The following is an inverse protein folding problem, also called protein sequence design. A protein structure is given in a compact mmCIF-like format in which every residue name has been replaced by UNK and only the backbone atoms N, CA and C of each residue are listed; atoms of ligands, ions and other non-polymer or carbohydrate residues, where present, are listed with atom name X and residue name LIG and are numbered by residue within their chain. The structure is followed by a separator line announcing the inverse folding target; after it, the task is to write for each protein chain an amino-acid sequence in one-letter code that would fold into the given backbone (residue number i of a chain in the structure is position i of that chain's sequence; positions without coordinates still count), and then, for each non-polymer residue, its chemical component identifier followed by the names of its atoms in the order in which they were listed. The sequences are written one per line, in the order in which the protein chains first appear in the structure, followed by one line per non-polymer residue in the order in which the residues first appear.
data_IF_664058809175
#
_entry.id   IF_664058809175
#
_cell.length_a   1.000
_cell.length_b   1.000
_cell.length_c   1.000
_cell.angle_alpha   90.00
_cell.angle_beta   90.00
_cell.angle_gamma   90.00
#
_symmetry.space_group_name_H-M   'P 1'
#
loop_
_entity.id
_entity.type
_entity.pdbx_description
1 polymer ?
#
# COMPACT_ATOMS: atom_id res chain seq x y z
N UNK A 1 12.71 -14.58 -1.16
CA UNK A 1 13.16 -15.16 0.64
C UNK A 1 12.19 -15.81 0.47
N UNK A 2 12.16 -17.01 0.93
CA UNK A 2 11.56 -18.05 1.24
C UNK A 2 10.73 -18.66 0.57
N UNK A 3 11.26 -18.67 -0.81
CA UNK A 3 10.34 -19.17 -2.08
C UNK A 3 9.40 -18.53 -2.58
N UNK A 4 9.33 -17.19 -2.62
CA UNK A 4 8.24 -16.16 -2.72
C UNK A 4 8.99 -15.06 -3.41
N UNK A 5 8.32 -14.66 -5.21
CA UNK A 5 8.25 -13.48 -5.37
C UNK A 5 7.27 -12.82 -4.31
N UNK A 6 8.27 -11.70 -3.98
CA UNK A 6 7.83 -10.46 -3.28
C UNK A 6 8.14 -8.87 -3.96
N UNK A 7 6.89 -8.12 -3.66
CA UNK A 7 7.44 -6.75 -4.12
C UNK A 7 6.96 -5.77 -3.23
N UNK A 8 7.99 -4.85 -3.11
CA UNK A 8 8.48 -3.99 -1.73
C UNK A 8 8.65 -2.55 -2.52
N UNK A 9 8.24 -1.77 -1.63
CA UNK A 9 8.51 0.06 -2.18
C UNK A 9 9.46 0.21 -0.89
N UNK A 10 9.98 -0.26 0.09
CA UNK A 10 11.11 0.22 0.46
C UNK A 10 12.41 -1.33 0.39
N UNK A 11 13.47 -0.76 0.39
CA UNK A 11 15.01 -0.95 0.09
C UNK A 11 15.15 -1.74 1.77
N UNK A 12 14.38 -3.04 2.08
CA UNK A 12 14.14 -3.91 3.71
C UNK A 12 14.11 -5.36 3.18
N UNK A 13 14.52 -5.33 1.82
CA UNK A 13 15.34 -6.57 1.32
C UNK A 13 14.60 -7.94 2.61
N UNK A 14 15.38 -7.66 3.48
CA UNK A 14 15.84 -8.74 4.72
C UNK A 14 14.50 -8.75 5.79
N UNK A 15 13.65 -7.84 6.17
CA UNK A 15 12.76 -7.57 6.85
C UNK A 15 11.61 -7.29 6.97
N UNK A 16 11.14 -6.70 5.53
CA UNK A 16 9.41 -6.03 5.47
C UNK A 16 9.00 -7.42 5.02
N UNK A 17 7.39 -7.01 5.42
CA UNK A 17 6.37 -7.45 5.17
C UNK A 17 5.97 -7.07 3.30
N UNK A 18 6.55 -7.47 2.29
CA UNK A 18 5.93 -6.76 0.79
C UNK A 18 4.90 -6.54 0.61
N UNK A 19 4.44 -5.23 -0.23
CA UNK A 19 2.99 -5.12 -1.00
C UNK A 19 2.32 -6.37 -1.60
N UNK A 20 2.77 -6.91 -2.19
CA UNK A 20 2.55 -8.25 -2.59
C UNK A 20 3.83 -9.32 -2.58
N UNK A 21 2.62 -10.60 -2.24
CA UNK A 21 3.51 -12.10 -2.34
C UNK A 21 3.01 -12.90 -2.85
N UNK A 22 3.42 -13.81 -4.08
CA UNK A 22 3.13 -15.42 -3.98
C UNK A 22 4.05 -16.34 -4.33
N UNK A 23 3.80 -17.14 -4.22
CA UNK A 23 4.86 -18.27 -4.61
C UNK A 23 5.43 -18.54 -5.95
N UNK A 24 6.84 -18.82 -6.16
CA UNK A 24 7.77 -19.40 -6.75
C UNK A 24 7.85 -20.82 -7.63
N UNK A 25 7.66 -20.95 -7.91
CA UNK A 25 8.09 -23.13 -8.64
C UNK A 25 9.11 -23.50 -7.95
N UNK A 26 10.31 -22.68 -8.25
CA UNK A 26 11.22 -22.86 -8.18
C UNK A 26 11.97 -21.76 -6.63
N UNK A 27 11.76 -22.56 -5.29
CA UNK A 27 12.35 -21.85 -4.09
C UNK A 27 13.35 -21.65 -3.89
N UNK A 28 14.24 -22.10 -3.61
CA UNK A 28 15.72 -21.86 -4.17
C UNK A 28 16.51 -20.94 -5.06
N UNK A 29 15.24 -20.26 -5.93
CA UNK A 29 16.10 -18.86 -7.20
C UNK A 29 16.34 -17.92 -6.26
N UNK A 30 17.39 -17.33 -6.54
CA UNK A 30 17.76 -15.45 -6.47
C UNK A 30 17.12 -14.84 -7.05
N UNK A 31 17.84 -13.79 -7.06
CA UNK A 31 16.96 -12.02 -7.63
C UNK A 31 17.78 -12.22 -9.11
N UNK A 32 19.08 -12.92 -9.06
CA UNK A 32 19.60 -12.54 -10.35
C UNK A 32 19.38 -14.00 -11.16
N UNK A 33 18.58 -14.93 -10.72
CA UNK A 33 17.99 -15.59 -12.01
C UNK A 33 16.95 -15.42 -12.37
N UNK A 34 16.04 -14.10 -12.02
CA UNK A 34 15.19 -13.36 -12.64
C UNK A 34 15.32 -12.23 -13.43
N UNK A 35 14.62 -12.11 -14.26
CA UNK A 35 14.43 -11.24 -15.54
C UNK A 35 13.43 -10.06 -15.00
N UNK A 36 13.68 -9.15 -14.89
CA UNK A 36 12.60 -7.41 -14.63
C UNK A 36 12.53 -6.64 -16.04
N UNK A 37 11.61 -6.20 -15.77
CA UNK A 37 11.38 -5.00 -16.87
C UNK A 37 10.03 -4.63 -16.56
N UNK A 38 10.58 -2.64 -16.45
CA UNK A 38 9.50 -2.32 -16.01
C UNK A 38 8.93 -0.99 -17.08
N UNK A 39 7.82 -0.12 -17.10
CA UNK A 39 7.46 0.47 -17.79
C UNK A 39 6.94 1.81 -16.78
N UNK A 40 7.24 2.43 -16.45
CA UNK A 40 6.87 4.19 -15.86
C UNK A 40 5.34 4.87 -16.95
N UNK A 41 4.90 5.21 -16.08
CA UNK A 41 3.63 5.92 -16.51
C UNK A 41 3.56 6.63 -15.44
N UNK A 42 4.11 7.15 -14.42
CA UNK A 42 3.67 8.30 -13.52
C UNK A 42 3.06 7.43 -12.44
N UNK A 43 1.96 7.55 -11.88
CA UNK A 43 1.34 7.35 -10.63
C UNK A 43 1.65 5.36 -11.05
N UNK A 44 1.18 5.09 -12.36
CA UNK A 44 1.46 3.57 -12.59
C UNK A 44 2.46 2.89 -13.00
N UNK A 45 3.25 2.01 -12.10
CA UNK A 45 4.53 1.26 -13.12
C UNK A 45 4.04 0.04 -13.04
N UNK A 46 3.69 -0.43 -14.88
CA UNK A 46 3.84 -1.63 -15.15
C UNK A 46 4.70 -2.25 -15.18
N UNK A 47 5.19 -3.84 -14.51
CA UNK A 47 5.90 -4.49 -14.41
C UNK A 47 5.74 -5.86 -15.01
N UNK A 48 6.90 -6.21 -15.66
CA UNK A 48 6.69 -7.87 -15.81
C UNK A 48 7.81 -8.81 -15.33
N UNK A 49 7.76 -9.73 -15.10
CA UNK A 49 9.10 -10.30 -13.83
C UNK A 49 8.82 -11.70 -14.88
N UNK A 50 10.19 -12.40 -14.94
CA UNK A 50 10.31 -13.78 -15.67
C UNK A 50 11.00 -14.99 -14.25
N UNK A 51 10.48 -15.41 -13.44
CA UNK A 51 11.19 -15.89 -12.02
C UNK A 51 11.68 -16.97 -12.83
N UNK A 52 12.80 -17.57 -12.76
CA UNK A 52 13.22 -18.84 -13.20
C UNK A 52 13.11 -19.64 -13.19
N UNK A 53 12.83 -19.98 -14.69
CA UNK A 53 12.47 -21.32 -15.36
C UNK A 53 11.20 -21.50 -15.30
N UNK A 54 10.48 -19.69 -15.27
CA UNK A 54 8.70 -19.90 -15.15
C UNK A 54 8.23 -18.87 -16.17
N UNK A 55 7.31 -18.99 -16.30
CA UNK A 55 6.31 -17.82 -17.55
C UNK A 55 6.67 -16.49 -16.75
N UNK A 56 6.36 -15.37 -17.94
CA UNK A 56 6.46 -14.21 -17.68
C UNK A 56 4.97 -13.91 -16.55
N UNK A 57 5.20 -12.92 -15.72
CA UNK A 57 4.20 -12.53 -14.64
C UNK A 57 4.40 -11.05 -14.78
N UNK A 58 3.09 -10.58 -14.68
CA UNK A 58 2.62 -8.99 -15.30
C UNK A 58 2.23 -8.31 -14.14
N UNK A 59 2.45 -7.43 -13.65
CA UNK A 59 1.80 -6.47 -12.51
C UNK A 59 1.80 -5.28 -12.42
N UNK A 60 1.16 -4.06 -11.90
CA UNK A 60 0.66 -3.09 -12.35
C UNK A 60 0.49 -2.37 -10.69
N UNK A 61 1.48 -1.51 -10.21
CA UNK A 61 1.64 -0.93 -9.04
C UNK A 61 1.03 0.71 -9.44
N UNK A 62 0.60 0.93 -8.25
CA UNK A 62 0.25 2.34 -8.35
C UNK A 62 0.77 2.97 -6.81
N UNK A 63 1.83 3.51 -7.40
CA UNK A 63 2.28 4.53 -6.22
C UNK A 63 1.62 5.35 -5.01
N UNK A 64 0.20 5.80 -5.51
CA UNK A 64 -0.13 6.26 -4.49
C UNK A 64 -0.50 5.79 -3.17
N UNK A 65 -1.43 4.35 -3.99
CA UNK A 65 -2.40 3.50 -3.21
C UNK A 65 -1.53 2.81 -2.66
N UNK A 66 -0.05 2.49 -3.15
CA UNK A 66 1.08 1.79 -2.96
C UNK A 66 0.13 0.19 -2.57
N UNK A 67 -0.34 -0.44 -3.98
CA UNK A 67 -0.64 -1.22 -4.09
C UNK A 67 -0.05 -2.12 -5.26
N UNK A 68 -0.24 -2.81 -5.23
CA UNK A 68 0.34 -4.10 -6.88
C UNK A 68 -0.77 -4.68 -6.83
N UNK A 69 -1.24 -5.23 -7.96
CA UNK A 69 -1.93 -6.03 -8.79
C UNK A 69 -1.60 -7.05 -10.07
N UNK A 70 -1.56 -8.33 -9.76
CA UNK A 70 -1.21 -9.14 -10.63
C UNK A 70 -2.53 -8.92 -11.81
N UNK A 71 -2.06 -8.93 -13.43
CA UNK A 71 -2.88 -8.47 -14.29
C UNK A 71 -2.12 -9.11 -15.60
N UNK A 72 -2.38 -10.76 -15.83
CA UNK A 72 -1.48 -11.65 -16.64
C UNK A 72 -1.88 -10.98 -18.30
N UNK A 73 -3.11 -10.13 -18.47
CA UNK A 73 -3.46 -9.86 -19.55
C UNK A 73 -2.87 -9.13 -19.94
N UNK A 74 -1.84 -8.24 -19.40
CA UNK A 74 -1.12 -6.92 -20.03
C UNK A 74 -0.27 -7.66 -20.89
N UNK A 75 -0.01 -9.02 -20.85
CA UNK A 75 1.02 -9.69 -21.62
C UNK A 75 0.60 -9.69 -23.10
N UNK A 76 -0.90 -9.40 -23.60
CA UNK A 76 -1.40 -9.33 -24.65
C UNK A 76 -1.61 -8.06 -25.19
N UNK A 77 -2.33 -7.50 -24.06
CA UNK A 77 -2.43 -5.59 -24.95
C UNK A 77 -2.67 -4.96 -23.46
N UNK A 78 -2.12 -3.94 -22.90
CA UNK A 78 -1.94 -2.78 -22.52
C UNK A 78 -2.08 -1.37 -23.15
N UNK A 79 -3.17 -0.54 -23.32
CA UNK A 79 -3.19 0.40 -23.80
C UNK A 79 -3.31 1.64 -22.82
N UNK A 80 -2.87 3.18 -23.44
CA UNK A 80 -3.29 4.10 -22.76
C UNK A 80 -4.72 4.39 -22.72
N UNK A 81 -5.29 4.81 -21.79
CA UNK A 81 -6.68 5.60 -21.71
C UNK A 81 -6.53 7.11 -22.54
N UNK A 82 -7.86 7.73 -22.57
CA UNK A 82 -7.43 9.57 -23.20
C UNK A 82 -6.98 9.67 -21.91
N UNK A 83 -6.06 10.93 -22.21
CA UNK A 83 -5.72 12.14 -20.89
C UNK A 83 -4.39 11.69 -20.18
N UNK A 84 -4.15 10.27 -20.64
CA UNK A 84 -3.39 9.35 -19.50
C UNK A 84 -3.92 9.11 -18.57
N UNK A 85 -5.70 9.11 -18.29
CA UNK A 85 -6.37 8.57 -17.00
C UNK A 85 -6.24 6.98 -16.77
N UNK A 86 -5.19 6.08 -17.11
CA UNK A 86 -4.44 5.27 -16.64
C UNK A 86 -4.55 4.41 -18.14
N UNK A 87 -4.76 3.32 -17.77
CA UNK A 87 -4.50 1.75 -19.18
C UNK A 87 -5.92 1.23 -19.12
N UNK A 88 -6.10 0.43 -20.15
CA UNK A 88 -6.99 -0.40 -20.49
C UNK A 88 -6.65 -1.73 -20.74
N UNK A 89 -7.17 -2.61 -20.30
CA UNK A 89 -6.74 -3.55 -20.98
C UNK A 89 -8.07 -5.53 -21.78
N UNK A 90 -7.29 -5.95 -22.20
CA UNK A 90 -8.86 -7.10 -23.02
C UNK A 90 -9.69 -7.10 -22.03
N UNK A 91 -9.48 -7.59 -20.41
CA UNK A 91 -10.52 -8.01 -19.36
C UNK A 91 -10.71 -6.84 -18.52
N UNK A 92 -10.40 -5.59 -18.51
CA UNK A 92 -10.20 -4.64 -17.36
C UNK A 92 -10.34 -3.21 -18.01
N UNK A 93 -9.97 -2.48 -16.92
CA UNK A 93 -9.23 -1.19 -16.57
C UNK A 93 -8.21 -0.91 -15.36
N UNK A 94 -7.28 -0.08 -15.51
CA UNK A 94 -6.87 0.42 -14.00
C UNK A 94 -6.37 1.84 -14.34
N UNK A 95 -6.91 2.72 -13.40
CA UNK A 95 -6.81 4.58 -13.33
C UNK A 95 -5.78 4.65 -12.43
N UNK A 96 -5.13 6.29 -13.13
CA UNK A 96 -4.30 6.96 -12.65
C UNK A 96 -4.27 6.90 -10.73
N UNK A 97 -5.81 7.00 -10.26
CA UNK A 97 -6.11 7.24 -9.14
C UNK A 97 -6.63 6.02 -8.48
N UNK A 98 -6.45 4.78 -8.88
CA UNK A 98 -5.91 3.23 -8.03
C UNK A 98 -7.12 2.79 -8.19
N UNK A 99 -8.92 3.06 -8.71
CA UNK A 99 -9.62 2.87 -9.41
C UNK A 99 -9.90 1.32 -10.95
N UNK A 100 -9.69 0.49 -9.91
CA UNK A 100 -9.62 -0.35 -11.40
C UNK A 100 -11.08 -1.35 -11.26
N UNK A 101 -11.28 -2.43 -12.22
CA UNK A 101 -12.08 -3.08 -12.36
C UNK A 101 -11.43 -4.22 -13.76
N UNK A 102 -11.24 -5.49 -13.17
CA UNK A 102 -10.70 -6.47 -14.04
C UNK A 102 -11.76 -7.43 -14.06
N UNK A 103 -12.55 -8.22 -15.41
CA UNK A 103 -13.54 -9.03 -15.37
C UNK A 103 -13.06 -9.99 -15.65
N UNK A 104 -13.75 -11.24 -14.82
CA UNK A 104 -13.31 -12.44 -14.59
C UNK A 104 -13.42 -13.50 -16.35
N UNK A 105 -14.51 -12.66 -16.77
CA UNK A 105 -14.16 -13.82 -18.47
C UNK A 105 -13.29 -12.91 -19.03
N UNK A 106 -11.95 -14.02 -19.44
CA UNK A 106 -10.63 -13.26 -20.23
C UNK A 106 -11.09 -13.98 -21.49
N UNK A 107 -10.28 -13.65 -22.90
CA UNK A 107 -9.95 -14.41 -24.20
C UNK A 107 -8.58 -14.07 -24.03
N UNK A 108 -7.57 -15.41 -23.87
CA UNK A 108 -6.04 -14.54 -23.94
C UNK A 108 -5.36 -14.87 -25.51
N UNK A 109 -4.38 -13.80 -25.82
CA UNK A 109 -3.76 -14.37 -27.04
C UNK A 109 -4.29 -12.89 -27.50
N UNK A 110 -5.57 -12.68 -27.21
CA UNK A 110 -6.24 -10.84 -27.93
C UNK A 110 -4.87 -9.68 -28.31
N UNK A 111 -5.41 -9.33 -29.21
CA UNK A 111 -4.29 -8.25 -29.74
C UNK A 111 -5.22 -7.10 -30.01
N UNK A 112 -4.58 -6.34 -29.76
CA UNK A 112 -5.44 -4.66 -29.94
C UNK A 112 -5.02 -4.05 -31.24
N UNK A 113 -6.72 -4.20 -32.07
CA UNK A 113 -7.07 -4.17 -32.92
C UNK A 113 -7.72 -2.09 -33.82
N UNK A 114 -8.54 -2.00 -32.90
CA UNK A 114 -8.44 -0.28 -32.91
C UNK A 114 -9.33 0.35 -31.96
N UNK A 115 -9.33 1.39 -31.97
CA UNK A 115 -10.11 2.40 -30.93
C UNK A 115 -10.64 3.41 -31.73
N UNK A 116 -11.69 3.48 -31.16
CA UNK A 116 -12.93 4.47 -32.13
C UNK A 116 -12.98 5.39 -31.24
N UNK A 117 -12.83 6.76 -31.47
CA UNK A 117 -13.47 7.78 -30.81
C UNK A 117 -14.81 8.60 -30.93
N UNK A 118 -15.34 8.87 -30.31
CA UNK A 118 -16.91 9.42 -30.22
C UNK A 118 -16.73 10.43 -30.93
N UNK A 119 -17.48 11.17 -31.59
CA UNK A 119 -17.86 12.71 -31.78
C UNK A 119 -17.98 13.21 -30.66
N UNK A 120 -18.79 12.95 -29.28
CA UNK A 120 -19.10 13.64 -28.30
C UNK A 120 -17.92 13.73 -27.37
N UNK A 121 -16.85 13.38 -27.82
CA UNK A 121 -15.68 13.40 -27.09
C UNK A 121 -15.48 12.72 -25.63
N UNK A 122 -16.39 11.66 -25.46
CA UNK A 122 -16.47 11.65 -24.03
C UNK A 122 -16.12 10.25 -24.18
N UNK A 123 -16.97 9.28 -25.52
CA UNK A 123 -16.81 7.98 -25.23
C UNK A 123 -15.91 7.53 -26.02
N UNK A 124 -15.10 6.24 -25.86
CA UNK A 124 -14.18 5.50 -26.50
C UNK A 124 -14.55 4.00 -26.96
N UNK A 125 -14.52 3.86 -27.41
CA UNK A 125 -14.79 2.39 -28.33
C UNK A 125 -12.95 1.41 -28.22
N UNK A 126 -12.18 0.40 -27.68
CA UNK A 126 -11.82 -0.33 -27.74
C UNK A 126 -12.21 -1.85 -27.95
N UNK A 127 -11.02 -2.08 -28.74
CA UNK A 127 -11.14 -3.71 -29.63
C UNK A 127 -10.21 -4.01 -29.58
N UNK A 128 -10.88 -5.67 -29.10
CA UNK A 128 -9.44 -5.81 -29.34
C UNK A 128 -9.79 -7.50 -29.75
N UNK A 129 -9.13 -8.25 -30.74
CA UNK A 129 -9.07 -9.64 -31.55
C UNK A 129 -8.42 -10.76 -31.28
N UNK A 130 -9.21 -11.86 -30.99
CA UNK A 130 -8.54 -13.55 -31.23
C UNK A 130 -8.72 -14.11 -32.09
N UNK A 131 -7.27 -13.97 -33.06
CA UNK A 131 -7.64 -15.01 -34.25
C UNK A 131 -7.43 -16.22 -34.10
N UNK A 132 -7.89 -17.24 -32.83
CA UNK A 132 -7.99 -19.04 -33.56
C UNK A 132 -9.27 -19.20 -33.39
N UNK A 133 -9.85 -18.30 -32.62
CA UNK A 133 -11.93 -18.45 -32.89
C UNK A 133 -12.34 -17.08 -33.12
N UNK A 134 -11.53 -16.49 -33.42
CA UNK A 134 -12.38 -15.26 -33.90
C UNK A 134 -12.88 -14.27 -33.16
N UNK A 135 -12.73 -14.42 -32.17
CA UNK A 135 -13.27 -13.92 -30.93
C UNK A 135 -13.00 -12.20 -30.68
N UNK A 136 -13.60 -11.65 -30.62
CA UNK A 136 -13.85 -10.23 -30.65
C UNK A 136 -13.79 -9.54 -28.87
N UNK A 137 -13.10 -8.90 -28.22
CA UNK A 137 -13.30 -8.53 -26.80
C UNK A 137 -13.49 -6.56 -27.19
N UNK A 138 -14.86 -5.76 -26.59
CA UNK A 138 -15.11 -4.44 -27.19
C UNK A 138 -15.52 -4.00 -26.04
N UNK A 139 -14.58 -2.83 -25.33
CA UNK A 139 -14.90 -2.60 -24.34
C UNK A 139 -14.90 -0.26 -24.79
N UNK A 140 -16.38 -0.12 -23.93
CA UNK A 140 -16.79 1.54 -23.96
C UNK A 140 -16.22 1.72 -22.88
N UNK A 141 -15.47 2.63 -22.98
CA UNK A 141 -15.09 3.68 -21.89
C UNK A 141 -15.36 5.05 -22.02
N UNK A 142 -16.15 5.52 -20.83
CA UNK A 142 -16.21 6.91 -20.74
C UNK A 142 -15.17 7.49 -20.10
N UNK A 143 -14.74 9.13 -20.11
CA UNK A 143 -13.49 9.68 -20.19
C UNK A 143 -13.90 11.04 -18.87
N UNK A 144 -15.30 10.71 -18.97
CA UNK A 144 -15.71 11.96 -17.76
C UNK A 144 -16.88 10.80 -16.46
N UNK A 145 -17.13 9.87 -16.62
CA UNK A 145 -17.61 8.74 -15.63
C UNK A 145 -16.26 7.93 -15.47
N UNK A 146 -15.25 7.87 -16.13
CA UNK A 146 -14.19 7.11 -16.10
C UNK A 146 -14.46 5.34 -15.59
N UNK A 147 -15.54 5.18 -16.37
CA UNK A 147 -15.52 3.28 -15.87
C UNK A 147 -15.69 2.88 -17.66
N UNK A 148 -15.38 1.50 -17.69
CA UNK A 148 -16.08 1.03 -18.69
C UNK A 148 -17.22 -0.11 -18.34
N UNK A 149 -18.11 0.20 -19.35
CA UNK A 149 -19.23 -0.70 -19.62
C UNK A 149 -19.42 -1.96 -19.25
N UNK A 150 -19.90 -2.81 -19.26
CA UNK A 150 -19.86 -4.11 -19.14
C UNK A 150 -19.16 -4.85 -20.99
N UNK A 151 -18.32 -5.11 -21.07
CA UNK A 151 -17.68 -5.75 -22.25
C UNK A 151 -18.99 -6.45 -22.85
N UNK A 152 -18.47 -6.30 -24.08
CA UNK A 152 -18.66 -6.91 -25.35
C UNK A 152 -18.21 -8.15 -25.78
N UNK A 153 -18.54 -9.86 -25.89
CA UNK A 153 -17.49 -10.68 -26.35
C UNK A 153 -18.74 -10.99 -27.41
N UNK A 154 -17.67 -11.14 -28.62
CA UNK A 154 -18.81 -11.11 -29.65
C UNK A 154 -17.86 -11.98 -31.13
N UNK A 155 -17.83 -12.88 -31.84
CA UNK A 155 -17.13 -13.10 -33.17
C UNK A 155 -17.35 -12.83 -34.36
N UNK A 156 -18.09 -11.26 -34.52
CA UNK A 156 -18.66 -10.46 -35.36
C UNK A 156 -19.18 -9.53 -35.15
N UNK A 157 -18.99 -8.24 -35.47
CA UNK A 157 -19.48 -7.04 -35.10
C UNK A 157 -19.38 -5.52 -36.57
N UNK A 158 -19.79 -5.12 -36.29
CA UNK A 158 -20.21 -3.61 -37.41
C UNK A 158 -20.95 -2.81 -37.10
N UNK A 159 -20.33 -1.30 -36.67
CA UNK A 159 -20.60 0.33 -36.18
C UNK A 159 -21.23 0.77 -37.56
N UNK A 160 -22.25 1.39 -37.69
CA UNK A 160 -22.77 2.05 -38.47
C UNK A 160 -22.87 3.76 -38.58
N UNK A 161 -22.51 4.47 -39.45
CA UNK A 161 -22.19 5.68 -38.91
C UNK A 161 -23.32 6.37 -38.43
N UNK A 162 -24.45 6.32 -37.87
CA UNK A 162 -25.63 6.70 -36.91
C UNK A 162 -25.74 6.04 -35.37
N UNK A 163 -24.75 5.40 -35.27
CA UNK A 163 -24.12 4.83 -33.78
C UNK A 163 -24.51 3.27 -33.46
N UNK A 164 -25.51 3.10 -34.69
CA UNK A 164 -26.20 1.60 -34.42
C UNK A 164 -25.17 0.68 -34.57
N UNK A 165 -24.71 -0.30 -33.47
CA UNK A 165 -23.05 -1.71 -33.16
C UNK A 165 -24.30 -3.10 -33.49
N UNK A 166 -24.10 -3.78 -35.02
CA UNK A 166 -24.74 -4.96 -34.73
C UNK A 166 -23.43 -5.61 -34.39
N UNK A 167 -23.52 -6.93 -33.58
CA UNK A 167 -22.98 -8.20 -33.21
C UNK A 167 -23.87 -9.36 -33.65
N UNK A 168 -22.40 -10.14 -33.70
CA UNK A 168 -23.36 -11.61 -33.22
C UNK A 168 -22.44 -12.78 -32.32
N UNK A 169 -23.30 -13.52 -31.54
CA UNK A 169 -22.15 -14.55 -31.16
C UNK A 169 -22.19 -16.20 -32.15
N UNK A 170 -21.32 -16.80 -32.39
CA UNK A 170 -21.07 -18.10 -32.90
C UNK A 170 -21.98 -19.04 -31.58
N UNK A 171 -23.04 -19.68 -32.13
CA UNK A 171 -23.62 -20.93 -31.64
C UNK A 171 -22.62 -22.91 -31.26
N UNK A 172 -22.61 -23.18 -30.88
CA UNK A 172 -21.89 -24.77 -31.03
C UNK A 172 -22.36 -25.40 -31.76
N UNK A 173 -23.46 -24.98 -32.07
CA UNK A 173 -24.17 -26.45 -32.91
C UNK A 173 -24.56 -25.63 -34.41
N UNK A 174 -24.22 -25.99 -35.52
CA UNK A 174 -24.85 -25.44 -36.90
C UNK A 174 -26.14 -24.83 -36.68
N UNK A 175 -26.53 -24.15 -36.59
CA UNK A 175 -27.95 -23.87 -36.58
C UNK A 175 -28.21 -23.11 -38.08
N UNK A 176 -29.79 -22.91 -38.29
CA UNK A 176 -30.22 -22.50 -39.95
C UNK A 176 -30.54 -20.84 -39.43
N UNK A 177 -30.81 -20.65 -38.29
CA UNK A 177 -30.93 -18.97 -37.76
C UNK A 177 -29.79 -18.99 -36.63
N UNK A 178 -29.50 -17.44 -36.66
CA UNK A 178 -28.48 -17.30 -35.66
C UNK A 178 -28.90 -15.58 -35.24
N UNK A 179 -28.58 -15.49 -33.94
CA UNK A 179 -29.26 -14.31 -33.53
C UNK A 179 -28.16 -12.97 -33.52
N UNK A 180 -28.57 -12.12 -33.85
CA UNK A 180 -27.72 -10.80 -34.04
C UNK A 180 -28.74 -9.37 -33.04
N UNK A 181 -27.56 -8.88 -32.41
CA UNK A 181 -27.83 -7.99 -31.41
C UNK A 181 -27.54 -6.77 -31.95
N UNK A 182 -28.49 -5.66 -31.94
CA UNK A 182 -28.36 -4.35 -32.24
C UNK A 182 -28.47 -3.26 -30.84
N UNK A 183 -27.39 -2.45 -31.03
CA UNK A 183 -27.90 -1.59 -29.91
C UNK A 183 -26.99 -0.20 -30.39
N UNK A 184 -28.09 0.73 -29.99
CA UNK A 184 -27.68 2.16 -29.99
C UNK A 184 -26.73 2.46 -29.42
N UNK A 185 -25.66 3.24 -29.87
CA UNK A 185 -24.54 3.59 -29.03
C UNK A 185 -24.18 5.02 -29.69
N UNK A 186 -22.80 5.82 -28.34
CA UNK A 186 -22.91 6.47 -28.77
C UNK A 186 -21.94 7.27 -30.04
N UNK A 187 -21.27 6.45 -30.51
CA UNK A 187 -20.39 6.29 -31.91
C UNK A 187 -21.22 6.77 -32.69
N UNK A 188 -21.12 7.30 -33.00
CA UNK A 188 -21.47 7.90 -34.48
C UNK A 188 -20.47 8.43 -34.88
N UNK A 189 -20.25 8.64 -36.75
CA UNK A 189 -19.35 9.35 -37.55
C UNK A 189 -19.66 11.02 -36.94
N UNK A 190 -20.53 11.68 -37.07
CA UNK A 190 -20.91 12.58 -36.86
C UNK A 190 -21.07 13.22 -35.56
N UNK A 191 -20.60 14.56 -34.62
CA UNK A 191 -21.84 14.60 -33.55
C UNK A 191 -23.23 15.64 -34.18
N UNK A 192 -24.48 15.20 -33.61
CA UNK A 192 -25.35 15.83 -33.82
C UNK A 192 -25.64 17.43 -33.24
N UNK A 193 -25.46 18.50 -33.72
CA UNK A 193 -25.62 19.50 -32.69
C UNK A 193 -27.40 19.43 -32.24
N UNK A 194 -27.33 19.68 -30.75
CA UNK A 194 -28.83 20.42 -30.07
C UNK A 194 -28.97 21.97 -30.65
N UNK A 195 -29.38 22.28 -31.53
CA UNK A 195 -29.64 23.67 -32.05
C UNK A 195 -30.82 24.73 -30.70
N UNK A 196 -31.64 23.69 -29.92
CA UNK A 196 -32.14 24.62 -28.93
C UNK A 196 -31.36 25.32 -27.98
N UNK A 197 -29.71 24.92 -27.67
CA UNK A 197 -28.92 25.59 -27.18
C UNK A 197 -27.89 26.56 -27.62
N UNK A 198 -28.52 26.90 -28.39
CA UNK A 198 -27.36 27.79 -29.75
C UNK A 198 -26.90 29.41 -28.80
N UNK A 199 -27.86 29.76 -28.33
CA UNK A 199 -27.74 31.06 -27.41
C UNK A 199 -27.12 30.68 -26.23
N UNK A 200 -26.87 29.52 -25.40
CA UNK A 200 -26.48 29.12 -24.29
C UNK A 200 -25.04 29.71 -24.40
N UNK A 201 -24.35 30.06 -23.21
CA UNK A 201 -22.58 30.53 -22.87
C UNK A 201 -21.84 29.46 -23.55
N UNK A 202 -22.64 28.04 -23.19
CA UNK A 202 -21.42 27.16 -23.45
C UNK A 202 -21.41 26.39 -24.91
N UNK A 203 -22.28 26.80 -25.23
CA UNK A 203 -22.82 26.73 -26.87
C UNK A 203 -21.15 27.06 -27.89
N UNK A 204 -20.74 27.69 -27.34
CA UNK A 204 -19.38 29.16 -27.86
C UNK A 204 -18.43 28.05 -27.71
N UNK A 205 -18.23 27.23 -26.79
CA UNK A 205 -17.13 26.26 -26.22
C UNK A 205 -16.66 25.22 -26.95
N UNK A 206 -15.92 24.70 -27.35
CA UNK A 206 -15.68 23.60 -27.93
C UNK A 206 -16.52 22.28 -26.85
N UNK A 207 -16.86 21.24 -27.58
CA UNK A 207 -17.32 20.19 -26.47
C UNK A 207 -16.19 19.38 -25.86
N UNK A 208 -15.23 19.35 -26.44
CA UNK A 208 -13.82 18.50 -25.75
C UNK A 208 -13.48 19.29 -24.57
N UNK A 209 -13.12 20.69 -24.88
CA UNK A 209 -13.19 20.93 -23.76
C UNK A 209 -13.77 20.93 -22.31
N UNK A 210 -15.19 21.75 -22.60
CA UNK A 210 -16.35 20.84 -21.53
C UNK A 210 -16.00 19.84 -20.59
N UNK A 211 -15.90 18.34 -21.70
CA UNK A 211 -15.51 17.11 -21.58
C UNK A 211 -14.45 16.87 -20.41
N UNK A 212 -13.31 17.17 -21.12
CA UNK A 212 -11.93 17.45 -20.05
C UNK A 212 -12.23 18.23 -19.31
N UNK A 213 -13.06 19.35 -18.77
CA UNK A 213 -13.18 20.32 -17.75
C UNK A 213 -14.45 19.09 -16.69
N UNK A 214 -15.02 18.46 -17.45
CA UNK A 214 -15.92 17.55 -15.98
C UNK A 214 -14.96 16.26 -15.68
N UNK A 215 -14.21 15.71 -16.34
CA UNK A 215 -13.76 14.73 -16.35
C UNK A 215 -12.76 15.00 -15.25
N UNK A 216 -12.18 16.38 -15.29
CA UNK A 216 -10.84 16.51 -14.01
C UNK A 216 -11.66 16.65 -12.85
N UNK A 217 -12.94 17.58 -13.05
CA UNK A 217 -13.72 17.50 -12.30
C UNK A 217 -14.21 16.48 -11.21
N UNK A 218 -14.59 15.56 -12.01
CA UNK A 218 -14.99 13.95 -11.65
C UNK A 218 -13.62 13.24 -10.83
N UNK A 219 -12.36 13.50 -11.43
CA UNK A 219 -11.26 12.83 -10.63
C UNK A 219 -11.16 13.64 -9.33
N UNK A 220 -11.63 14.69 -9.28
CA UNK A 220 -11.47 15.55 -7.92
C UNK A 220 -12.57 15.17 -7.16
N UNK A 221 -13.88 14.69 -7.52
CA UNK A 221 -14.43 14.05 -6.58
C UNK A 221 -14.04 12.86 -6.19
N UNK A 222 -13.16 12.06 -7.22
CA UNK A 222 -12.95 10.73 -7.02
C UNK A 222 -11.57 10.75 -5.73
N UNK A 223 -11.11 12.09 -5.86
CA UNK A 223 -10.07 12.30 -4.87
C UNK A 223 -10.88 12.62 -3.01
N UNK A 224 -11.38 13.36 -4.00
CA UNK A 224 -12.05 13.69 -2.35
C UNK A 224 -13.34 12.63 -1.29
N UNK A 225 -13.09 11.47 -2.12
CA UNK A 225 -13.77 10.42 -1.97
C UNK A 225 -13.29 9.09 -1.22
N UNK A 226 -11.81 9.56 -1.67
CA UNK A 226 -10.47 8.28 -0.67
C UNK A 226 -10.53 8.88 0.32
N UNK A 227 -9.99 7.63 1.48
CA UNK A 227 -9.37 7.59 2.44
C UNK A 227 -8.04 7.84 2.57
N UNK A 228 -7.31 8.69 3.82
CA UNK A 228 -6.53 9.02 4.40
C UNK A 228 -5.22 7.87 4.23
N UNK A 229 -5.26 6.54 3.89
CA UNK A 229 -4.45 5.63 3.26
C UNK A 229 -3.79 6.18 1.80
N UNK A 230 -4.24 7.25 1.17
CA UNK A 230 -3.49 7.69 -0.38
C UNK A 230 -2.43 8.34 0.27
N UNK A 231 -1.61 8.27 -0.55
CA UNK A 231 -0.24 9.19 0.00
C UNK A 231 -0.42 10.66 -1.12
N UNK A 232 -0.46 11.55 -0.45
CA UNK A 232 -0.06 12.93 -1.02
C UNK A 232 -1.53 13.00 -1.38
N UNK A 233 -2.73 12.85 -0.81
CA UNK A 233 -4.01 12.89 -1.34
C UNK A 233 -4.46 14.41 -1.05
N UNK A 234 -4.21 15.28 0.24
CA UNK A 234 -4.08 16.89 -0.03
C UNK A 234 -3.84 17.26 -0.59
N UNK A 235 -2.07 17.33 -1.18
CA UNK A 235 -1.09 17.76 -2.40
C UNK A 235 -2.18 17.22 -4.08
N UNK A 236 -2.59 16.01 -4.36
CA UNK A 236 -3.22 16.23 -5.44
C UNK A 236 -4.65 16.79 -5.57
N UNK A 237 -5.99 16.62 -4.59
CA UNK A 237 -6.61 17.71 -4.24
C UNK A 237 -6.10 19.52 -4.55
N UNK A 238 -5.67 19.89 -3.96
CA UNK A 238 -4.72 21.32 -4.07
C UNK A 238 -4.51 21.67 -5.31
N UNK A 239 -3.57 20.78 -6.60
CA UNK A 239 -3.23 20.47 -8.02
C UNK A 239 -4.04 20.74 -8.44
N UNK A 240 -5.13 19.61 -8.46
CA UNK A 240 -6.18 19.47 -9.11
C UNK A 240 -7.59 20.37 -9.41
N UNK A 241 -7.38 20.92 -8.23
CA UNK A 241 -8.73 21.89 -7.98
C UNK A 241 -7.70 23.32 -8.53
N UNK A 242 -6.47 23.52 -8.15
CA UNK A 242 -5.53 24.58 -9.36
C UNK A 242 -5.49 24.86 -10.91
N UNK A 243 -5.36 23.30 -11.23
CA UNK A 243 -5.69 22.74 -12.96
C UNK A 243 -6.57 23.57 -12.94
N UNK A 244 -7.81 22.93 -12.84
CA UNK A 244 -9.10 23.35 -13.23
C UNK A 244 -9.67 24.95 -12.88
N UNK A 245 -9.29 25.23 -12.30
CA UNK A 245 -9.46 27.23 -11.90
C UNK A 245 -8.48 27.33 -12.82
N UNK A 246 -7.34 27.48 -12.92
CA UNK A 246 -6.56 28.00 -13.81
C UNK A 246 -6.58 27.60 -15.66
N UNK A 247 -6.96 26.67 -15.64
CA UNK A 247 -7.67 26.17 -16.98
C UNK A 247 -9.01 26.41 -17.91
N UNK A 248 -9.67 26.82 -17.00
CA UNK A 248 -11.23 26.87 -16.81
C UNK A 248 -11.46 28.04 -17.05
N UNK A 249 -10.96 28.91 -17.45
CA UNK A 249 -11.50 30.62 -17.10
C UNK A 249 -13.13 30.77 -17.27
N UNK A 250 -13.62 30.05 -17.79
CA UNK A 250 -15.20 29.84 -18.29
C UNK A 250 -16.44 29.84 -16.97
N UNK A 251 -15.13 29.36 -16.28
CA UNK A 251 -15.98 28.42 -14.93
C UNK A 251 -16.25 29.50 -13.48
N UNK A 252 -15.59 30.93 -14.09
CA UNK A 252 -15.88 31.86 -13.06
C UNK A 252 -16.75 32.92 -13.18
N UNK A 253 -18.13 32.42 -13.52
CA UNK A 253 -19.40 33.29 -13.67
C UNK A 253 -19.65 33.32 -12.93
N UNK A 254 -20.10 34.69 -12.22
CA UNK A 254 -20.68 34.82 -10.32
C UNK A 254 -22.02 34.02 -10.64
N UNK A 255 -22.43 33.17 -11.33
CA UNK A 255 -24.36 32.39 -11.29
C UNK A 255 -24.01 31.81 -9.77
N UNK A 256 -25.06 31.97 -8.72
CA UNK A 256 -24.78 31.56 -7.65
C UNK A 256 -25.01 29.82 -7.79
N UNK A 257 -25.45 29.29 -8.76
CA UNK A 257 -24.79 27.56 -9.28
C UNK A 257 -23.27 27.33 -10.03
N UNK A 258 -22.39 28.21 -9.96
CA UNK A 258 -20.95 28.00 -10.61
C UNK A 258 -19.90 27.52 -9.61
N UNK A 259 -19.52 26.97 -10.42
CA UNK A 259 -18.12 25.67 -9.68
C UNK A 259 -17.11 26.15 -9.33
N UNK A 260 -17.48 27.20 -9.35
CA UNK A 260 -15.60 27.85 -9.70
C UNK A 260 -15.40 28.36 -7.90
N UNK A 261 -16.65 28.93 -6.91
CA UNK A 261 -16.16 28.70 -5.90
C UNK A 261 -16.00 27.67 -4.51
N UNK A 262 -16.93 26.67 -4.91
CA UNK A 262 -17.09 25.36 -4.82
C UNK A 262 -15.59 24.69 -4.55
N UNK A 263 -14.98 24.93 -5.70
CA UNK A 263 -13.70 24.23 -6.03
C UNK A 263 -12.51 25.24 -5.19
N UNK A 264 -12.48 26.04 -5.39
CA UNK A 264 -11.73 27.18 -4.43
C UNK A 264 -11.95 27.00 -3.07
N UNK A 265 -12.88 26.58 -2.45
CA UNK A 265 -13.15 25.96 -1.26
C UNK A 265 -12.37 24.70 -1.13
N UNK A 266 -12.94 24.15 -1.85
CA UNK A 266 -11.98 22.78 -1.75
C UNK A 266 -10.33 22.81 -1.45
N UNK A 267 -9.65 23.51 -2.77
CA UNK A 267 -8.38 23.87 -2.36
C UNK A 267 -8.16 25.05 -1.16
N UNK A 268 -8.58 25.69 -0.75
CA UNK A 268 -8.08 25.89 0.71
C UNK A 268 -7.83 25.39 1.42
N UNK A 269 -8.91 24.16 1.82
CA UNK A 269 -9.39 23.58 2.51
C UNK A 269 -7.90 22.43 2.50
N UNK A 270 -8.13 21.80 1.56
CA UNK A 270 -6.89 20.75 0.94
C UNK A 270 -5.38 21.66 1.53
N UNK A 271 -5.06 23.00 1.12
CA UNK A 271 -4.21 23.37 1.77
C UNK A 271 -3.94 23.39 3.19
N UNK A 272 -4.76 23.77 4.05
CA UNK A 272 -4.80 24.11 5.47
C UNK A 272 -4.53 22.56 5.81
N UNK A 273 -5.17 20.88 4.85
CA UNK A 273 -4.78 19.85 5.52
C UNK A 273 -3.28 19.17 5.24
N UNK A 274 -2.91 19.93 4.34
CA UNK A 274 -1.57 19.63 4.28
C UNK A 274 -0.69 19.60 5.52
N UNK A 275 -0.58 20.55 6.16
CA UNK A 275 0.31 21.21 7.52
C UNK A 275 -0.22 20.31 7.98
N UNK A 276 -1.22 19.99 8.71
CA UNK A 276 -1.90 18.87 9.54
C UNK A 276 -1.41 17.57 9.50
N UNK A 277 -1.66 16.76 8.32
CA UNK A 277 -1.37 15.56 7.58
C UNK A 277 0.03 15.31 7.93
N UNK A 278 0.93 16.08 7.29
CA UNK A 278 2.66 16.01 7.69
C UNK A 278 3.05 16.35 8.99
N UNK A 279 2.16 16.62 10.15
CA UNK A 279 2.32 16.78 11.66
C UNK A 279 2.16 15.20 12.06
N UNK A 280 0.51 14.63 11.43
CA UNK A 280 0.35 13.45 11.75
C UNK A 280 1.04 12.16 11.38
N UNK A 281 1.99 12.38 10.58
CA UNK A 281 2.97 11.48 9.86
C UNK A 281 4.03 11.06 10.67
N UNK A 282 4.32 12.32 10.73
CA UNK A 282 5.96 12.59 11.33
C UNK A 282 5.46 12.39 13.02
N UNK A 283 4.81 12.05 13.71
CA UNK A 283 3.85 11.74 14.94
C UNK A 283 4.22 10.62 14.74
N UNK A 284 3.32 9.98 13.97
CA UNK A 284 3.17 8.46 13.79
C UNK A 284 4.33 7.48 12.95
N UNK A 285 5.12 8.20 12.48
CA UNK A 285 6.67 7.88 12.07
C UNK A 285 7.27 7.64 13.34
N UNK A 286 7.37 8.54 14.19
CA UNK A 286 7.88 8.62 15.79
C UNK A 286 7.65 7.51 16.47
N UNK A 287 6.56 7.17 16.51
CA UNK A 287 6.00 6.69 17.45
C UNK A 287 6.10 4.93 16.89
N UNK A 288 6.10 4.64 15.70
CA UNK A 288 5.98 3.78 15.12
C UNK A 288 7.21 2.88 15.24
N UNK A 289 8.62 4.00 15.06
CA UNK A 289 9.64 3.60 15.46
C UNK A 289 10.38 3.43 16.03
N UNK A 290 9.78 4.31 17.79
CA UNK A 290 9.59 3.58 19.39
C UNK A 290 9.59 2.75 19.30
N UNK A 291 8.25 2.28 18.94
CA UNK A 291 7.97 0.89 19.55
C UNK A 291 8.43 -0.34 18.69
N UNK A 292 9.53 0.18 17.54
CA UNK A 292 10.09 -0.97 17.08
C UNK A 292 11.70 -1.01 17.63
N UNK A 293 12.05 -0.12 18.54
CA UNK A 293 13.62 -0.12 18.94
C UNK A 293 12.92 -0.89 20.37
N UNK A 294 12.11 -0.45 20.72
CA UNK A 294 11.16 -0.93 22.28
C UNK A 294 11.07 -2.86 21.79
N UNK A 295 10.20 -2.85 20.58
CA UNK A 295 10.39 -5.11 20.11
C UNK A 295 11.42 -5.41 20.14
N UNK A 296 12.88 -4.61 19.22
CA UNK A 296 13.69 -4.83 19.07
C UNK A 296 14.73 -5.54 20.76
N UNK A 297 14.46 -4.52 21.49
CA UNK A 297 14.96 -4.77 22.67
C UNK A 297 14.37 -5.81 23.29
N UNK A 298 12.99 -5.50 23.61
CA UNK A 298 11.78 -7.48 24.16
C UNK A 298 12.36 -8.52 23.58
N UNK A 299 12.94 -8.45 22.45
CA UNK A 299 13.29 -10.06 21.33
C UNK A 299 14.66 -9.93 22.14
N UNK A 300 15.47 -9.31 22.48
CA UNK A 300 16.81 -9.51 22.81
C UNK A 300 16.51 -10.42 24.14
N UNK A 301 16.00 -9.72 25.36
CA UNK A 301 15.97 -10.35 26.72
C UNK A 301 15.28 -11.62 26.73
N UNK A 302 14.37 -11.39 25.54
CA UNK A 302 13.55 -13.16 25.83
C UNK A 302 14.59 -14.11 24.90
N UNK A 303 15.22 -13.73 24.18
CA UNK A 303 16.06 -14.92 23.46
C UNK A 303 17.41 -14.96 24.34
N UNK A 304 18.05 -14.03 25.45
CA UNK A 304 19.05 -14.23 26.38
C UNK A 304 18.51 -14.82 27.17
N UNK A 305 17.37 -14.86 27.68
CA UNK A 305 16.19 -15.17 28.83
C UNK A 305 16.25 -17.25 28.41
N UNK A 306 16.37 -17.18 27.56
CA UNK A 306 15.66 -19.00 26.38
C UNK A 306 17.19 -19.43 26.64
N UNK A 307 18.29 -19.06 25.97
CA UNK A 307 19.65 -19.98 26.20
C UNK A 307 20.72 -19.40 27.46
N UNK A 308 20.02 -19.09 28.06
CA UNK A 308 21.39 -18.84 29.23
C UNK A 308 20.66 -19.89 30.86
N UNK A 309 21.84 -20.61 30.72
CA UNK A 309 21.91 -21.63 32.10
C UNK A 309 22.21 -20.67 33.11
N UNK A 310 21.25 -20.77 33.59
CA UNK A 310 21.41 -19.35 34.52
C UNK A 310 22.15 -20.10 36.04
N UNK A 311 23.71 -19.85 36.53
CA UNK A 311 24.35 -20.85 37.17
C UNK A 311 24.63 -19.98 38.16
N UNK A 312 24.64 -18.62 38.48
CA UNK A 312 24.90 -17.46 39.07
C UNK A 312 23.45 -16.72 39.45
N UNK A 313 23.15 -16.42 40.79
CA UNK A 313 21.76 -15.18 41.68
C UNK A 313 22.44 -13.77 40.55
N UNK A 314 23.44 -13.42 40.38
CA UNK A 314 23.52 -12.06 39.87
C UNK A 314 22.95 -12.10 38.57
N UNK A 315 22.89 -13.07 37.68
CA UNK A 315 22.24 -13.12 36.20
C UNK A 315 20.83 -13.33 36.17
N UNK A 316 20.05 -13.82 37.95
CA UNK A 316 18.66 -13.78 37.31
C UNK A 316 17.86 -12.33 38.10
N UNK A 317 19.43 -11.84 39.06
CA UNK A 317 18.64 -10.27 39.49
C UNK A 317 18.78 -9.18 38.11
N UNK A 318 19.85 -9.51 37.22
CA UNK A 318 20.52 -8.65 36.63
C UNK A 318 19.10 -8.51 35.60
N UNK A 319 19.05 -9.91 35.02
CA UNK A 319 17.69 -10.10 34.03
C UNK A 319 16.47 -9.26 34.42
N UNK A 320 16.11 -9.65 35.90
CA UNK A 320 14.76 -9.81 36.58
C UNK A 320 15.02 -7.21 36.41
N UNK A 321 15.72 -7.14 36.85
CA UNK A 321 16.23 -5.60 36.45
C UNK A 321 15.85 -5.16 34.84
N UNK A 322 16.58 -5.79 34.09
CA UNK A 322 16.41 -5.68 32.83
C UNK A 322 14.71 -5.73 32.14
N UNK A 323 14.38 -6.86 32.86
CA UNK A 323 12.70 -6.92 32.16
C UNK A 323 11.88 -5.78 33.41
N UNK A 324 12.41 -5.39 34.32
CA UNK A 324 11.68 -4.12 35.09
C UNK A 324 11.54 -2.74 34.25
N UNK A 325 13.25 -2.57 33.91
CA UNK A 325 13.26 -1.33 33.07
C UNK A 325 12.26 -1.34 31.49
N UNK A 326 12.49 -2.71 30.87
CA UNK A 326 11.83 -2.76 29.57
C UNK A 326 10.10 -2.37 30.08
N UNK A 327 9.42 -3.34 30.85
CA UNK A 327 8.11 -3.53 31.07
C UNK A 327 8.12 -1.68 31.95
N UNK A 328 8.93 -0.69 32.17
CA UNK A 328 8.52 0.80 32.12
C UNK A 328 8.42 1.24 30.99
N UNK A 329 9.72 0.93 30.21
CA UNK A 329 9.30 1.48 28.60
C UNK A 329 8.06 1.07 27.69
N UNK A 330 7.87 0.03 27.59
CA UNK A 330 6.22 -0.24 27.61
C UNK A 330 4.97 0.74 27.95
N UNK A 331 5.01 0.69 28.90
CA UNK A 331 4.30 1.33 30.08
C UNK A 331 4.45 2.92 29.35
N UNK A 332 5.35 3.38 29.21
CA UNK A 332 5.51 4.69 28.33
C UNK A 332 5.26 4.39 26.74
N UNK A 333 5.30 3.74 26.32
CA UNK A 333 4.74 3.71 24.74
C UNK A 333 3.21 3.73 24.66
N UNK A 334 2.28 3.24 25.51
CA UNK A 334 0.82 3.84 25.77
C UNK A 334 0.87 4.98 25.43
N UNK A 335 1.28 6.38 25.91
CA UNK A 335 1.21 7.49 26.33
C UNK A 335 1.34 8.38 24.65
N UNK A 336 1.64 7.88 23.76
CA UNK A 336 2.31 7.87 22.76
C UNK A 336 0.93 7.98 21.66
N UNK A 337 0.68 9.20 20.73
CA UNK A 337 -0.02 9.35 19.91
C UNK A 337 -0.06 8.12 18.53
N UNK A 338 -1.20 7.59 18.10
CA UNK A 338 -1.35 6.31 17.23
C UNK A 338 -0.80 5.56 17.60
N UNK A 339 0.08 5.24 19.01
CA UNK A 339 0.59 3.46 19.13
C UNK A 339 -0.69 2.43 19.05
N UNK A 340 -0.09 1.20 18.46
CA UNK A 340 -0.89 0.13 18.07
C UNK A 340 -1.08 -0.48 19.20
N UNK A 341 -1.59 -0.25 20.24
CA UNK A 341 -2.35 -1.03 21.67
C UNK A 341 -2.04 -2.09 21.74
N UNK A 342 -2.65 -3.10 20.67
CA UNK A 342 -2.69 -4.77 20.11
C UNK A 342 -1.35 -5.26 20.37
N UNK A 343 0.03 -4.54 20.13
CA UNK A 343 1.43 -4.58 19.82
C UNK A 343 2.07 -4.37 21.33
N UNK A 344 1.85 -3.38 21.90
CA UNK A 344 2.00 -2.28 23.11
C UNK A 344 1.63 -3.47 24.17
N UNK A 345 0.62 -4.36 24.58
CA UNK A 345 -0.60 -5.10 25.30
C UNK A 345 0.36 -6.49 25.23
N UNK A 346 0.46 -7.13 23.92
CA UNK A 346 1.20 -8.21 23.87
C UNK A 346 2.83 -8.01 23.87
N UNK A 347 3.03 -7.61 23.87
CA UNK A 347 4.95 -7.33 24.16
C UNK A 347 4.92 -7.12 25.69
N UNK A 348 3.50 -6.28 26.54
CA UNK A 348 4.15 -6.32 28.08
C UNK A 348 3.54 -7.81 28.67
N UNK A 349 2.59 -8.39 27.61
CA UNK A 349 2.08 -9.76 28.34
C UNK A 349 3.06 -11.03 28.38
N UNK A 350 3.91 -10.92 27.03
CA UNK A 350 5.30 -11.62 26.88
C UNK A 350 6.44 -11.23 28.15
N UNK A 351 6.70 -9.95 28.42
CA UNK A 351 7.75 -9.82 29.31
C UNK A 351 7.38 -9.95 30.58
N UNK A 352 5.73 -9.85 31.02
CA UNK A 352 5.46 -10.60 32.41
C UNK A 352 5.41 -11.63 32.70
N UNK A 353 5.04 -12.63 31.45
CA UNK A 353 5.02 -14.03 31.95
C UNK A 353 6.18 -14.54 31.78
N UNK A 354 7.50 -14.12 31.07
CA UNK A 354 9.13 -14.94 31.11
C UNK A 354 9.19 -13.96 32.56
N UNK A 355 9.07 -12.51 33.05
CA UNK A 355 9.29 -12.47 33.92
C UNK A 355 9.21 -13.15 35.39
N UNK A 356 7.58 -13.57 35.57
CA UNK A 356 7.23 -14.44 36.66
C UNK A 356 7.63 -15.58 36.62
N UNK A 357 8.28 -16.35 35.50
CA UNK A 357 8.82 -17.35 34.86
C UNK A 357 10.39 -17.48 35.80
N UNK A 358 11.17 -16.37 35.38
CA UNK A 358 11.90 -16.30 35.61
C UNK A 358 12.65 -16.15 37.04
N UNK A 359 11.46 -15.37 37.83
CA UNK A 359 11.52 -15.21 39.62
C UNK A 359 11.12 -16.30 40.19
N UNK A 360 10.18 -17.38 39.23
CA UNK A 360 9.81 -18.74 40.21
C UNK A 360 11.31 -19.39 39.71
N UNK A 361 12.01 -19.30 38.95
CA UNK A 361 12.86 -20.04 38.90
C UNK A 361 14.15 -19.35 39.74
N UNK A 362 14.18 -18.32 40.10
CA UNK A 362 15.32 -17.37 41.01
C UNK A 362 15.38 -18.50 42.31
N UNK A 363 13.66 -18.56 42.66
CA UNK A 363 13.53 -18.81 44.21
C UNK A 363 13.51 -20.12 44.18
N UNK A 364 13.59 -21.22 43.30
CA UNK A 364 13.77 -22.53 42.92
C UNK A 364 15.55 -22.77 43.20
N UNK A 365 16.12 -21.58 42.62
CA UNK A 365 17.46 -21.71 42.89
C UNK A 365 17.76 -21.76 44.01
N UNK A 366 17.16 -20.69 44.45
CA UNK A 366 17.63 -20.00 46.31
C UNK A 366 17.70 -21.17 47.18
N UNK A 367 16.40 -21.92 46.65
CA UNK A 367 15.89 -22.90 47.80
C UNK A 367 17.09 -24.04 47.73
N UNK A 368 18.25 -24.13 46.99
CA UNK A 368 19.27 -25.20 46.67
C UNK A 368 20.59 -25.08 47.96
N UNK A 369 21.02 -26.33 48.66
CA UNK A 369 21.77 -25.59 49.69
C UNK A 369 23.17 -25.08 49.31
N UNK A 370 23.26 -24.84 48.14
CA UNK A 370 25.19 -24.00 47.92
C UNK A 370 24.50 -22.47 47.23
N UNK A 371 23.37 -22.30 47.18
CA UNK A 371 22.65 -20.86 46.45
C UNK A 371 23.04 -19.64 47.01
N UNK A 372 23.83 -19.73 47.96
CA UNK A 372 24.04 -18.15 48.82
C UNK A 372 25.51 -18.36 48.94
N UNK A 373 26.30 -19.75 48.49
CA UNK A 373 28.09 -19.45 49.07
C UNK A 373 28.91 -18.71 48.07
N UNK A 374 28.39 -18.27 46.90
CA UNK A 374 28.66 -17.25 45.93
C UNK A 374 28.62 -16.36 46.46
N UNK A 375 27.55 -15.19 47.32
CA UNK A 375 27.23 -14.28 47.90
C UNK A 375 28.39 -13.88 49.17
N UNK A 376 28.48 -15.17 49.62
CA UNK A 376 29.34 -15.31 51.21
C UNK A 376 30.74 -15.31 50.63
N UNK A 377 31.41 -15.84 49.68
CA UNK A 377 32.77 -15.96 49.34
C UNK A 377 32.84 -13.97 49.05
N UNK A 378 32.16 -13.56 48.22
CA UNK A 378 32.17 -12.20 48.03
C UNK A 378 32.08 -11.39 48.85
N UNK A 379 31.46 -11.32 49.75
CA UNK A 379 31.40 -10.77 50.99
C UNK A 379 32.66 -10.91 51.97
N UNK A 380 33.54 -12.12 52.44
CA UNK A 380 34.70 -12.23 52.47
C UNK A 380 35.42 -12.04 51.93
N UNK A 381 35.52 -11.82 50.57
CA UNK A 381 36.78 -11.32 49.26
C UNK A 381 36.73 -9.71 49.47
N UNK A 382 35.51 -8.96 50.44
CA UNK A 382 35.33 -7.62 50.52
C UNK A 382 36.16 -7.29 51.60
N UNK A 383 35.28 -8.34 52.84
CA UNK A 383 35.87 -8.04 53.70
C UNK A 383 37.45 -8.06 54.08
N UNK A 384 38.10 -9.05 53.01
CA UNK A 384 40.02 -9.24 53.44
C UNK A 384 39.88 -7.77 52.35
N UNK A 385 39.57 -7.20 51.65
CA UNK A 385 39.96 -6.10 50.74
C UNK A 385 39.96 -4.81 51.80
N UNK A 386 38.88 -5.25 52.18
CA UNK A 386 38.86 -3.88 53.34
C UNK A 386 39.83 -3.64 54.20
N UNK A 387 40.75 -5.21 54.45
CA UNK A 387 41.59 -5.71 55.52
C UNK A 387 43.18 -5.01 54.84
N UNK A 388 43.23 -4.92 53.52
CA UNK A 388 44.51 -4.74 52.66
C UNK A 388 44.60 -3.36 52.56
N UNK A 389 43.43 -2.37 52.68
CA UNK A 389 43.16 -1.18 52.19
C UNK A 389 44.39 -0.01 52.59
N UNK A 390 45.24 0.75 51.36
CA UNK A 390 46.28 1.53 52.38
C UNK A 390 46.07 3.12 51.21
N UNK A 391 44.99 3.47 50.31
CA UNK A 391 45.18 4.03 49.90
C UNK A 391 43.37 4.83 49.86
N UNK A 392 43.18 6.09 49.93
CA UNK A 392 41.45 7.10 50.18
C UNK A 392 40.93 6.50 48.65
N UNK A 393 41.72 6.33 47.22
CA UNK A 393 41.68 6.65 46.38
C UNK A 393 40.84 5.04 46.16
N UNK A 394 41.40 4.09 46.28
CA UNK A 394 40.56 2.69 46.13
C UNK A 394 39.20 2.23 47.18
N UNK A 395 39.14 3.28 48.42
CA UNK A 395 38.00 3.06 49.28
C UNK A 395 36.97 3.43 48.85
N UNK A 396 36.58 4.20 47.76
CA UNK A 396 35.38 4.53 46.96
C UNK A 396 34.99 3.58 45.97
N UNK A 397 35.74 3.15 45.35
CA UNK A 397 36.17 1.96 44.30
C UNK A 397 35.11 0.58 45.37
N UNK A 398 35.76 0.47 46.29
CA UNK A 398 35.26 -0.75 47.14
C UNK A 398 33.69 -0.10 47.74
N UNK A 399 33.22 0.79 47.85
CA UNK A 399 32.16 1.58 48.29
C UNK A 399 31.53 1.11 47.26
N UNK A 400 31.71 1.92 45.49
CA UNK A 400 30.62 0.92 44.99
C UNK A 400 30.09 -0.46 44.72
N UNK A 401 31.13 -1.26 44.80
CA UNK A 401 31.19 -2.54 44.52
C UNK A 401 30.67 -3.12 45.85
N UNK A 402 30.83 -2.39 47.54
CA UNK A 402 29.48 -2.34 48.17
C UNK A 402 27.97 -2.48 47.39
N UNK A 403 27.64 -1.12 47.32
CA UNK A 403 26.63 -0.85 46.85
C UNK A 403 26.23 -1.21 46.23
N UNK A 404 26.96 -1.90 45.02
CA UNK A 404 26.50 -3.01 43.76
C UNK A 404 25.93 -4.55 44.30
N UNK A 405 26.22 -5.10 45.59
CA UNK A 405 25.89 -6.19 46.26
C UNK A 405 24.83 -5.85 47.19
N UNK A 406 24.85 -4.75 47.83
CA UNK A 406 23.86 -4.12 48.31
C UNK A 406 22.63 -4.21 47.33
N UNK A 407 22.00 -3.62 46.66
CA UNK A 407 21.32 -3.42 45.79
C UNK A 407 20.88 -4.74 45.18
N UNK A 408 21.68 -5.80 44.43
CA UNK A 408 21.54 -7.17 44.33
C UNK A 408 20.68 -7.60 45.48
N UNK A 409 21.08 -7.71 46.81
CA UNK A 409 20.38 -8.26 48.08
C UNK A 409 19.47 -7.63 48.45
N UNK A 410 18.91 -6.72 47.85
CA UNK A 410 17.04 -5.69 48.04
C UNK A 410 16.52 -6.27 46.72
N UNK A 411 17.19 -6.91 45.65
CA UNK A 411 15.97 -7.01 45.02
C UNK A 411 15.72 -8.89 44.67
N UNK A 412 16.16 -9.43 46.20
CA UNK A 412 16.32 -10.22 46.43
C UNK A 412 14.26 -10.50 47.04
#
# INVERSE_FOLDING_TARGET
VNGTLTIKIEDNTEDGQGIYSEEVEQRDQSLDDASFFYCDLGNLVLLKIRPYLEDDRYFIFNNRVKKVVRVDTLKDAGILLPDDQGIILSNGYYLQTGENKIFDRRIEGVKFLRKIQSPNGEDYLFVFYEEKNHDFVILSYNVIEQTVKTPIFCNGYTLFAEGEMCYFNTEKEPGKTHLIQIWQTPYTKELIPNDAFKDHELYKIGNRQIVNAMAEIQELVVLLSKEDSYNGLYEDIEKRSQGILDGYFWLKNDSPNGLHQPIKEVKEIAVSAIDEFEKVVEIRNKTNATLAETSKKVEKILFSTKSANFDTLEQYISLLSQMRSIRGEIIGLKTLRYIDLEKVESLEEQIASRADDLASACVQFLLKDNALEYYQSQMASLEESVSKLTKVIDARALEQDFDQLSIQLELL
#
